data_IF_579635810343
#
_entry.id   IF_579635810343
#
_cell.length_a   1.000
_cell.length_b   1.000
_cell.length_c   1.000
_cell.angle_alpha   90.00
_cell.angle_beta   90.00
_cell.angle_gamma   90.00
#
_symmetry.space_group_name_H-M   'P 1'
#
loop_
_entity.id
_entity.type
_entity.pdbx_description
1 polymer ?
#
# COMPACT_ATOMS: atom_id res chain seq x y z
N UNK A 1 19.44 14.88 -20.65
CA UNK A 1 19.61 13.34 -20.92
C UNK A 1 19.03 12.83 -19.42
N UNK A 2 17.43 12.69 -19.29
CA UNK A 2 17.12 12.13 -18.05
C UNK A 2 16.90 10.85 -17.98
N UNK A 3 18.06 10.36 -17.11
CA UNK A 3 18.10 8.63 -16.84
C UNK A 3 16.68 8.42 -15.81
N UNK A 4 15.33 8.37 -17.02
CA UNK A 4 14.09 7.55 -16.08
C UNK A 4 14.57 6.73 -15.38
N UNK A 5 13.96 6.69 -13.78
CA UNK A 5 13.83 5.40 -13.27
C UNK A 5 12.88 4.41 -13.73
N UNK A 6 13.56 3.15 -13.76
CA UNK A 6 12.51 2.43 -14.11
C UNK A 6 12.27 1.49 -12.94
N UNK A 7 11.17 1.51 -11.97
CA UNK A 7 10.84 0.54 -11.78
C UNK A 7 10.82 -0.77 -11.58
N UNK A 8 11.41 -1.61 -10.78
CA UNK A 8 11.38 -3.19 -10.72
C UNK A 8 10.45 -3.39 -10.26
N UNK A 9 9.49 -4.02 -10.41
CA UNK A 9 8.21 -5.50 -10.04
C UNK A 9 8.71 -6.28 -9.67
N UNK A 10 8.86 -6.96 -8.40
CA UNK A 10 8.45 -8.22 -8.21
C UNK A 10 7.32 -9.08 -8.14
N UNK A 11 7.35 -9.29 -8.79
CA UNK A 11 5.76 -10.55 -8.73
C UNK A 11 6.15 -11.70 -8.38
N UNK A 12 5.16 -12.11 -7.30
CA UNK A 12 5.23 -13.59 -6.89
C UNK A 12 4.09 -14.09 -7.40
N UNK A 13 3.66 -15.40 -7.96
CA UNK A 13 2.32 -15.99 -8.10
C UNK A 13 1.74 -15.82 -6.77
N UNK A 14 0.46 -15.44 -6.56
CA UNK A 14 -0.38 -15.72 -5.49
C UNK A 14 -0.37 -17.01 -4.89
N UNK A 15 -0.50 -17.66 -3.67
CA UNK A 15 -0.18 -18.57 -3.04
C UNK A 15 -1.36 -20.04 -3.67
N UNK A 16 -1.61 -19.86 -4.77
CA UNK A 16 -2.93 -20.93 -5.75
C UNK A 16 -1.85 -22.24 -6.41
N UNK A 17 -0.40 -22.28 -6.00
CA UNK A 17 0.58 -23.33 -5.98
C UNK A 17 1.45 -23.66 -5.28
N UNK A 18 0.71 -24.49 -4.02
CA UNK A 18 2.10 -24.95 -3.31
C UNK A 18 2.77 -25.58 -3.94
N UNK A 19 3.97 -25.50 -4.49
CA UNK A 19 5.00 -26.83 -5.41
C UNK A 19 6.05 -26.10 -5.40
N UNK A 20 7.37 -26.14 -5.05
CA UNK A 20 8.69 -25.69 -4.49
C UNK A 20 8.67 -25.47 -5.33
N UNK A 21 9.10 -24.17 -5.57
CA UNK A 21 10.51 -23.30 -6.37
C UNK A 21 9.81 -22.13 -6.40
N UNK A 22 10.62 -20.66 -6.00
CA UNK A 22 10.23 -19.29 -5.72
C UNK A 22 10.06 -19.33 -7.65
N UNK A 23 9.35 -20.15 -8.37
CA UNK A 23 9.44 -19.09 -9.75
C UNK A 23 8.97 -17.15 -9.87
N UNK A 24 9.96 -16.52 -9.43
CA UNK A 24 9.69 -15.43 -9.80
C UNK A 24 9.85 -14.62 -10.60
N UNK A 25 8.89 -14.18 -11.20
CA UNK A 25 8.70 -13.02 -12.56
C UNK A 25 9.24 -12.04 -12.10
N UNK A 26 10.28 -11.23 -13.10
CA UNK A 26 10.06 -9.85 -12.63
C UNK A 26 10.05 -9.24 -13.29
N UNK A 27 8.92 -8.39 -13.07
CA UNK A 27 8.47 -7.38 -14.39
C UNK A 27 9.43 -5.48 -14.73
N UNK A 28 9.48 -5.64 -15.64
CA UNK A 28 10.27 -4.29 -15.44
C UNK A 28 9.03 -3.55 -16.28
N UNK A 29 8.70 -2.50 -15.49
CA UNK A 29 8.13 -0.95 -16.19
C UNK A 29 8.78 0.03 -16.71
N UNK A 30 8.65 0.54 -17.72
CA UNK A 30 9.31 1.55 -18.76
C UNK A 30 7.90 2.67 -19.37
N UNK A 31 8.19 4.08 -18.64
CA UNK A 31 7.09 5.05 -19.07
C UNK A 31 7.79 5.88 -20.13
N UNK A 32 7.56 5.64 -21.56
CA UNK A 32 7.95 6.33 -22.51
C UNK A 32 6.70 6.75 -23.38
N UNK A 33 6.80 8.09 -22.76
CA UNK A 33 5.95 8.98 -23.63
C UNK A 33 4.40 8.60 -22.97
N UNK A 34 3.46 8.82 -23.70
CA UNK A 34 2.04 8.37 -23.13
C UNK A 34 2.03 6.51 -22.83
N UNK A 35 2.85 5.82 -22.79
CA UNK A 35 2.86 4.60 -23.05
C UNK A 35 3.32 3.89 -21.82
N UNK A 36 2.99 2.70 -21.44
CA UNK A 36 3.30 1.34 -20.53
C UNK A 36 4.37 0.57 -21.39
N UNK A 37 5.64 0.31 -21.46
CA UNK A 37 6.05 -0.93 -21.84
C UNK A 37 6.02 -2.08 -20.63
N UNK A 38 5.88 -2.98 -20.73
CA UNK A 38 5.92 -3.99 -19.96
C UNK A 38 6.70 -5.46 -20.23
N UNK A 39 7.94 -5.57 -19.87
CA UNK A 39 9.18 -7.04 -19.77
C UNK A 39 8.93 -7.59 -18.87
N UNK A 40 8.23 -9.25 -19.21
CA UNK A 40 8.02 -10.07 -18.03
C UNK A 40 9.62 -10.50 -18.32
N UNK A 41 10.39 -11.08 -17.57
CA UNK A 41 11.35 -11.82 -17.40
C UNK A 41 11.38 -13.24 -16.22
N UNK A 42 10.83 -14.41 -16.72
CA UNK A 42 11.24 -15.26 -15.81
C UNK A 42 12.58 -15.76 -15.03
N UNK A 43 12.81 -16.29 -14.39
CA UNK A 43 13.95 -16.45 -13.33
C UNK A 43 14.17 -18.00 -13.54
N UNK A 44 12.79 -18.84 -13.62
CA UNK A 44 12.58 -20.34 -13.74
C UNK A 44 11.76 -20.69 -14.92
N UNK A 45 11.40 -22.02 -14.78
CA UNK A 45 10.00 -22.37 -15.59
C UNK A 45 8.86 -21.35 -15.06
N UNK A 46 8.78 -21.27 -16.44
CA UNK A 46 7.10 -20.39 -16.07
C UNK A 46 6.08 -20.68 -17.73
N UNK A 47 4.62 -20.92 -16.87
CA UNK A 47 3.75 -21.21 -17.79
C UNK A 47 3.32 -19.88 -18.45
N UNK A 48 2.22 -20.44 -19.65
CA UNK A 48 1.88 -18.76 -20.43
C UNK A 48 1.34 -18.35 -19.70
N UNK A 49 -0.12 -18.84 -18.49
CA UNK A 49 -0.70 -18.67 -17.39
C UNK A 49 0.29 -17.65 -16.54
N UNK A 50 1.22 -18.22 -16.12
CA UNK A 50 2.08 -17.31 -15.16
C UNK A 50 2.53 -15.62 -15.79
N UNK A 51 2.57 -15.97 -17.49
CA UNK A 51 3.35 -14.73 -17.79
C UNK A 51 2.08 -13.62 -17.68
N UNK A 52 0.55 -14.23 -18.65
CA UNK A 52 -0.51 -13.89 -18.54
C UNK A 52 -0.54 -12.84 -17.17
N UNK A 53 -0.75 -13.38 -16.06
CA UNK A 53 -0.81 -12.84 -14.70
C UNK A 53 0.14 -11.87 -14.10
N UNK A 54 1.15 -12.11 -14.69
CA UNK A 54 2.13 -11.45 -14.74
C UNK A 54 1.91 -9.77 -15.26
N UNK A 55 1.55 -9.66 -16.95
CA UNK A 55 0.88 -8.79 -17.31
C UNK A 55 -0.18 -7.96 -16.96
N UNK A 56 -1.11 -8.92 -16.42
CA UNK A 56 -2.24 -8.20 -16.20
C UNK A 56 -1.65 -7.25 -14.33
N UNK A 57 -0.98 -7.99 -13.34
CA UNK A 57 -0.90 -7.57 -12.48
C UNK A 57 0.34 -6.42 -12.69
N UNK A 58 0.71 -5.90 -13.92
CA UNK A 58 1.80 -5.09 -14.28
C UNK A 58 1.01 -4.14 -14.51
N UNK A 59 -0.10 -3.96 -15.35
CA UNK A 59 -1.15 -3.19 -15.71
C UNK A 59 -1.93 -2.87 -14.78
N UNK A 60 -1.93 -3.46 -13.75
CA UNK A 60 -2.47 -2.94 -12.84
C UNK A 60 -1.99 -1.99 -11.63
N UNK A 61 -0.59 -2.35 -11.43
CA UNK A 61 0.10 -1.75 -11.19
C UNK A 61 0.49 -0.53 -11.36
N UNK A 62 0.46 -0.36 -12.97
CA UNK A 62 1.11 0.89 -13.37
C UNK A 62 -0.17 1.85 -13.77
N UNK A 63 -1.21 1.52 -13.26
CA UNK A 63 -2.92 1.95 -13.47
C UNK A 63 -3.13 2.38 -14.50
N UNK A 64 -3.14 1.08 -15.76
CA UNK A 64 -3.52 1.32 -17.25
C UNK A 64 -4.76 1.46 -17.24
N UNK A 65 -5.14 0.28 -16.18
CA UNK A 65 -6.81 0.28 -16.86
C UNK A 65 -7.66 1.19 -15.88
N UNK A 66 -6.86 1.64 -15.30
CA UNK A 66 -7.90 2.76 -14.25
C UNK A 66 -8.34 3.51 -14.73
N UNK A 67 -9.19 4.16 -14.77
CA UNK A 67 -10.26 5.60 -15.12
C UNK A 67 -10.35 5.90 -14.47
N UNK A 68 -9.90 7.76 -14.33
CA UNK A 68 -10.52 8.83 -13.14
C UNK A 68 -11.60 9.36 -13.81
N UNK A 69 -11.88 9.11 -15.32
CA UNK A 69 -12.49 10.29 -15.59
C UNK A 69 -14.13 10.61 -14.83
N UNK A 70 -14.62 9.90 -14.52
CA UNK A 70 -15.72 10.31 -13.47
C UNK A 70 -15.16 11.32 -12.41
N UNK A 71 -14.31 10.74 -11.67
CA UNK A 71 -13.47 11.91 -10.23
C UNK A 71 -13.02 12.94 -11.05
N UNK A 72 -12.61 13.29 -12.65
CA UNK A 72 -11.66 14.72 -13.08
C UNK A 72 -13.27 15.13 -13.52
N UNK A 73 -14.48 15.08 -14.12
CA UNK A 73 -15.52 15.59 -14.48
C UNK A 73 -16.36 16.06 -12.81
N UNK A 74 -15.81 15.36 -11.78
CA UNK A 74 -16.50 16.22 -10.58
C UNK A 74 -15.63 17.03 -10.13
N UNK A 75 -14.39 17.16 -10.35
CA UNK A 75 -13.60 18.42 -9.76
C UNK A 75 -13.54 19.26 -10.54
N UNK A 76 -13.69 19.43 -11.79
CA UNK A 76 -13.33 20.11 -12.63
C UNK A 76 -13.61 21.55 -12.29
N UNK A 77 -14.61 22.43 -11.51
CA UNK A 77 -14.90 23.42 -11.75
C UNK A 77 -14.29 23.53 -10.32
N UNK A 78 -13.50 22.80 -9.39
CA UNK A 78 -13.00 22.74 -7.97
C UNK A 78 -11.91 23.71 -7.70
N UNK A 79 -11.83 24.63 -6.86
CA UNK A 79 -10.92 25.67 -6.57
C UNK A 79 -9.61 24.84 -6.68
N UNK A 80 -9.58 23.98 -5.84
CA UNK A 80 -8.44 23.43 -4.95
C UNK A 80 -8.03 21.87 -6.07
N UNK A 81 -8.48 20.58 -6.30
CA UNK A 81 -8.78 19.82 -6.42
C UNK A 81 -8.57 19.60 -8.55
N UNK A 82 -9.40 20.32 -8.83
CA UNK A 82 -9.60 21.05 -10.55
C UNK A 82 -8.26 21.02 -11.04
N UNK A 83 -7.44 21.91 -9.99
CA UNK A 83 -5.49 22.39 -10.78
C UNK A 83 -5.02 21.08 -10.20
N UNK A 84 -5.30 20.13 -8.85
CA UNK A 84 -4.62 19.15 -8.84
C UNK A 84 -4.33 18.04 -9.31
N UNK A 85 -5.95 17.58 -10.08
CA UNK A 85 -6.29 16.67 -10.83
C UNK A 85 -6.09 16.98 -12.59
N UNK A 86 -5.58 18.40 -12.78
CA UNK A 86 -5.20 18.41 -14.16
C UNK A 86 -3.62 18.42 -13.96
N UNK A 87 -3.01 18.37 -12.55
CA UNK A 87 -1.06 18.63 -12.82
C UNK A 87 -0.62 17.27 -12.22
N UNK A 88 -1.79 16.61 -11.50
CA UNK A 88 -1.28 15.23 -11.31
C UNK A 88 -2.07 14.05 -12.01
N UNK A 89 -1.69 12.68 -11.68
CA UNK A 89 -2.26 11.68 -12.07
C UNK A 89 -3.39 10.86 -10.52
N UNK A 90 -4.25 11.26 -11.32
CA UNK A 90 -5.48 10.86 -9.77
C UNK A 90 -5.96 9.03 -9.97
N UNK A 91 -4.85 8.12 -11.26
CA UNK A 91 -4.89 7.17 -10.87
C UNK A 91 -4.61 6.01 -9.56
N UNK A 92 -5.38 5.34 -9.62
CA UNK A 92 -4.81 4.10 -8.42
C UNK A 92 -4.31 2.98 -8.83
N UNK A 93 -2.57 3.30 -8.74
CA UNK A 93 -1.64 1.81 -8.75
C UNK A 93 -2.66 1.11 -7.88
N UNK A 94 -2.71 -0.31 -8.44
CA UNK A 94 -3.12 -1.56 -7.65
C UNK A 94 -2.15 -2.93 -7.82
N UNK A 95 -1.97 -3.70 -6.58
CA UNK A 95 -1.52 -4.74 -6.74
C UNK A 95 -2.37 -6.08 -6.28
N UNK A 96 -2.76 -7.30 -7.01
CA UNK A 96 -3.66 -8.16 -6.38
C UNK A 96 -3.04 -9.45 -5.48
N UNK A 97 -2.15 -8.75 -4.91
CA UNK A 97 -1.53 -9.38 -3.68
C UNK A 97 -1.92 -9.05 -2.17
N UNK A 98 -3.16 -9.38 -1.63
CA UNK A 98 -3.50 -8.82 -0.53
C UNK A 98 -2.63 -9.34 0.47
N UNK A 99 -1.85 -10.15 0.50
CA UNK A 99 -1.09 -10.53 1.65
C UNK A 99 0.46 -9.38 1.93
N UNK A 100 0.83 -9.19 0.62
CA UNK A 100 1.48 -8.76 0.76
C UNK A 100 1.75 -7.50 1.00
N UNK A 101 0.38 -6.50 0.19
CA UNK A 101 -0.11 -5.03 1.16
C UNK A 101 -0.24 -4.91 2.39
N UNK A 102 -1.15 -6.26 2.74
CA UNK A 102 -1.05 -5.99 4.24
C UNK A 102 -0.14 -6.19 5.41
N UNK A 103 1.05 -7.19 4.92
CA UNK A 103 2.44 -7.19 5.39
C UNK A 103 2.90 -5.55 5.30
N UNK A 104 2.56 -5.09 4.40
CA UNK A 104 3.48 -3.75 4.24
C UNK A 104 2.79 -2.61 5.26
N UNK A 105 1.17 -2.74 5.37
CA UNK A 105 0.31 -2.31 6.13
C UNK A 105 0.68 -2.59 7.04
N UNK A 106 0.67 -3.52 7.82
CA UNK A 106 1.61 -3.97 9.17
C UNK A 106 2.44 -3.19 9.66
N UNK A 107 3.21 -2.94 8.91
CA UNK A 107 4.80 -2.63 9.00
C UNK A 107 4.68 -1.51 9.43
N UNK A 108 3.89 -0.61 8.81
CA UNK A 108 3.32 1.15 8.77
C UNK A 108 2.72 1.70 9.84
N UNK A 109 2.06 0.80 10.54
CA UNK A 109 1.28 0.87 11.80
C UNK A 109 2.42 1.81 13.09
N UNK A 110 1.91 3.04 12.89
CA UNK A 110 2.36 3.79 14.30
C UNK A 110 4.08 3.77 14.22
N UNK A 111 4.86 4.39 12.91
CA UNK A 111 5.75 4.19 12.68
C UNK A 111 5.89 5.33 11.53
N UNK A 112 7.62 5.70 11.25
CA UNK A 112 7.43 6.33 10.05
C UNK A 112 7.71 5.71 9.06
N UNK A 113 7.55 6.45 7.49
CA UNK A 113 8.17 5.25 6.15
C UNK A 113 9.24 4.87 6.00
N UNK A 114 10.04 5.26 6.49
CA UNK A 114 11.61 5.38 6.52
C UNK A 114 11.72 3.99 7.47
N UNK A 115 11.23 4.06 8.71
CA UNK A 115 11.73 3.07 9.51
C UNK A 115 10.04 1.39 9.00
N UNK A 116 9.62 1.92 8.50
CA UNK A 116 9.03 0.62 7.88
C UNK A 116 9.42 0.32 6.70
N UNK A 117 9.58 1.33 5.78
CA UNK A 117 10.33 0.48 4.67
C UNK A 117 11.82 -0.23 4.72
N UNK A 118 12.86 0.31 6.11
CA UNK A 118 13.81 0.11 6.62
C UNK A 118 13.58 -1.87 6.70
N UNK A 119 12.32 -2.03 7.38
CA UNK A 119 11.76 -3.19 8.20
C UNK A 119 11.36 -4.14 7.34
N UNK A 120 10.90 -3.39 6.26
CA UNK A 120 10.16 -3.97 4.90
C UNK A 120 11.39 -4.94 4.54
N UNK A 121 12.63 -4.16 3.76
CA UNK A 121 13.68 -4.37 3.15
C UNK A 121 14.29 -5.22 3.54
N UNK A 122 14.76 -5.63 5.13
CA UNK A 122 15.00 -6.21 5.93
C UNK A 122 14.44 -8.04 6.09
N UNK A 123 12.99 -7.48 6.30
CA UNK A 123 11.89 -8.85 6.13
C UNK A 123 12.34 -9.79 4.93
N UNK A 124 12.27 -9.09 3.99
CA UNK A 124 12.48 -9.37 2.31
C UNK A 124 13.72 -10.36 2.25
N UNK A 125 15.03 -9.56 2.84
CA UNK A 125 16.31 -10.13 2.65
C UNK A 125 16.42 -11.48 3.20
N UNK A 126 15.56 -11.60 5.10
CA UNK A 126 15.51 -12.85 5.08
C UNK A 126 14.22 -13.81 5.11
N UNK A 127 13.32 -13.50 4.37
CA UNK A 127 11.86 -14.15 4.67
C UNK A 127 11.97 -14.38 3.21
N UNK A 128 12.18 -14.04 2.49
CA UNK A 128 11.94 -13.57 0.48
C UNK A 128 13.21 -14.23 -0.02
N UNK A 129 12.59 -14.98 -1.44
CA UNK A 129 13.37 -15.58 -2.26
C UNK A 129 14.26 -14.59 -2.85
N UNK A 130 15.58 -15.30 -3.17
CA UNK A 130 16.45 -13.53 -4.01
C UNK A 130 15.49 -14.39 -5.20
N UNK A 131 16.33 -13.21 -6.23
CA UNK A 131 15.92 -13.13 -7.43
C UNK A 131 16.72 -13.65 -8.28
N UNK A 132 17.13 -14.76 -9.28
CA UNK A 132 18.34 -14.92 -10.12
C UNK A 132 18.76 -13.79 -10.89
N UNK A 133 19.54 -13.43 -11.25
CA UNK A 133 20.52 -12.58 -11.77
C UNK A 133 20.32 -10.59 -11.09
N UNK A 134 19.75 -10.81 -10.26
CA UNK A 134 19.59 -9.44 -9.81
C UNK A 134 19.77 -9.52 -8.13
N UNK A 135 19.60 -8.07 -7.78
CA UNK A 135 20.24 -7.55 -6.33
C UNK A 135 18.60 -7.58 -5.12
N UNK A 136 17.49 -8.41 -5.80
CA UNK A 136 16.41 -7.96 -5.37
C UNK A 136 15.83 -9.48 -5.04
N UNK A 137 15.31 -9.05 -3.71
CA UNK A 137 14.05 -10.46 -2.97
C UNK A 137 12.58 -10.29 -3.69
N UNK A 138 11.91 -11.72 -3.73
CA UNK A 138 10.89 -11.74 -4.41
C UNK A 138 10.37 -11.10 -2.94
N UNK A 139 8.45 -11.01 -2.78
CA UNK A 139 7.95 -10.47 -1.24
C UNK A 139 7.82 -12.38 -0.66
N UNK A 140 7.88 -12.17 0.62
CA UNK A 140 7.64 -13.31 1.61
C UNK A 140 6.25 -13.80 1.14
N UNK A 141 6.75 -15.10 1.34
CA UNK A 141 5.02 -16.08 1.39
C UNK A 141 4.74 -16.01 2.85
N UNK A 142 3.86 -16.10 3.31
CA UNK A 142 2.74 -16.38 4.44
C UNK A 142 4.00 -17.20 5.20
N UNK A 143 4.00 -18.24 4.65
CA UNK A 143 4.69 -19.35 5.24
C UNK A 143 6.17 -19.20 5.53
N UNK A 144 6.86 -18.23 4.89
CA UNK A 144 8.04 -17.84 5.74
C UNK A 144 8.40 -16.56 5.90
N UNK A 145 7.47 -15.62 6.36
CA UNK A 145 7.12 -14.89 7.29
C UNK A 145 6.52 -15.68 8.57
N UNK A 146 5.79 -16.67 8.40
CA UNK A 146 5.35 -17.00 9.88
C UNK A 146 6.72 -18.39 10.30
N UNK A 147 7.47 -18.68 9.73
CA UNK A 147 8.58 -19.00 10.21
C UNK A 147 10.00 -18.25 10.92
N UNK A 148 9.56 -16.72 10.51
CA UNK A 148 10.40 -16.21 11.28
C UNK A 148 10.11 -15.73 12.75
N UNK A 149 10.90 -16.52 13.64
CA UNK A 149 11.17 -16.03 14.95
C UNK A 149 10.69 -14.48 15.41
N UNK A 150 9.62 -14.59 16.66
CA UNK A 150 9.35 -12.82 16.64
C UNK A 150 10.44 -12.54 17.50
N UNK A 151 11.52 -13.07 18.12
CA UNK A 151 12.76 -12.15 18.40
C UNK A 151 13.82 -11.17 17.34
N UNK A 152 13.85 -12.46 15.90
CA UNK A 152 14.05 -12.04 14.62
C UNK A 152 13.77 -10.38 14.15
N UNK A 153 11.96 -10.85 14.48
CA UNK A 153 11.19 -9.64 13.51
C UNK A 153 11.67 -8.11 14.83
N UNK A 154 12.06 -8.54 16.12
CA UNK A 154 12.34 -7.44 17.07
C UNK A 154 13.51 -6.82 16.30
N UNK A 155 14.77 -7.43 16.13
CA UNK A 155 16.04 -7.35 15.92
C UNK A 155 15.67 -6.33 13.97
N UNK A 156 14.81 -6.24 13.42
CA UNK A 156 14.07 -6.06 11.81
C UNK A 156 13.59 -4.55 12.49
N UNK A 157 13.66 -4.15 13.51
CA UNK A 157 12.68 -2.96 14.15
C UNK A 157 11.06 -2.98 13.99
N UNK A 158 10.73 -4.41 14.07
CA UNK A 158 9.54 -4.09 14.43
C UNK A 158 8.84 -4.71 16.10
N UNK A 159 8.16 -3.68 16.26
CA UNK A 159 7.60 -3.59 17.46
C UNK A 159 6.93 -5.40 18.04
N UNK A 160 6.62 -5.47 19.17
CA UNK A 160 5.70 -7.07 19.74
C UNK A 160 4.37 -6.76 19.09
N UNK A 161 3.60 -5.87 18.65
CA UNK A 161 2.16 -5.84 18.48
C UNK A 161 2.04 -6.09 16.86
N UNK A 162 3.41 -5.56 16.05
CA UNK A 162 3.29 -5.45 15.04
C UNK A 162 3.54 -7.43 14.59
N UNK A 163 4.49 -7.49 15.40
CA UNK A 163 4.98 -8.70 15.00
C UNK A 163 3.99 -10.08 15.56
N UNK A 164 3.42 -9.96 16.11
CA UNK A 164 2.59 -10.64 16.38
C UNK A 164 1.46 -10.51 15.87
N UNK A 165 0.72 -9.49 15.07
CA UNK A 165 -0.18 -9.12 14.13
C UNK A 165 0.20 -9.82 12.72
N UNK A 166 1.75 -9.97 12.46
CA UNK A 166 2.31 -10.44 11.11
C UNK A 166 1.74 -11.71 11.60
N UNK A 167 2.34 -12.17 12.17
CA UNK A 167 2.10 -13.72 12.61
C UNK A 167 1.17 -14.36 12.48
N UNK A 168 -0.22 -13.83 13.24
CA UNK A 168 -1.36 -13.57 13.17
C UNK A 168 -2.14 -13.60 11.64
N UNK A 169 -1.54 -12.88 10.38
CA UNK A 169 -1.86 -12.90 9.30
C UNK A 169 -0.93 -14.13 8.79
N UNK A 170 0.07 -14.08 8.42
CA UNK A 170 0.77 -14.92 7.99
C UNK A 170 0.02 -16.52 8.24
N UNK A 171 -0.27 -16.72 9.33
CA UNK A 171 -0.93 -18.11 9.60
C UNK A 171 -2.24 -18.43 8.86
N UNK A 172 -3.11 -17.14 8.33
CA UNK A 172 -4.01 -16.95 7.57
C UNK A 172 -4.00 -16.60 6.06
N UNK A 173 -2.77 -16.73 5.26
CA UNK A 173 -2.37 -16.20 3.99
C UNK A 173 -3.61 -16.35 3.14
N UNK A 174 -3.21 -17.82 3.22
CA UNK A 174 -4.59 -18.23 1.55
C UNK A 174 -5.77 -17.63 2.06
N UNK A 175 -6.08 -17.48 2.94
CA UNK A 175 -7.71 -16.96 3.03
C UNK A 175 -7.87 -15.27 2.96
N UNK A 176 -6.56 -14.69 3.27
CA UNK A 176 -6.41 -13.32 3.15
C UNK A 176 -6.41 -12.76 1.25
N UNK A 177 -5.89 -14.21 0.81
CA UNK A 177 -5.51 -13.38 -0.74
C UNK A 177 -6.60 -13.79 -0.65
N UNK A 178 -7.86 -14.86 -0.61
CA UNK A 178 -8.72 -15.15 -1.43
C UNK A 178 -10.12 -13.93 -1.13
N UNK A 179 -9.89 -12.80 -0.26
CA UNK A 179 -10.17 -11.95 0.17
C UNK A 179 -10.35 -11.13 -1.67
N UNK A 180 -9.34 -10.64 -2.26
CA UNK A 180 -8.61 -10.28 -4.02
C UNK A 180 -10.28 -10.09 -4.18
N UNK A 181 -10.96 -10.97 -4.29
CA UNK A 181 -12.31 -11.12 -5.42
C UNK A 181 -13.52 -10.99 -4.57
N UNK A 182 -13.24 -10.72 -3.24
CA UNK A 182 -14.56 -9.92 -2.60
C UNK A 182 -15.23 -8.75 -2.75
N UNK A 183 -16.43 -8.16 -2.72
CA UNK A 183 -16.71 -6.83 -2.48
C UNK A 183 -16.01 -5.90 -0.98
N UNK A 184 -15.39 -5.00 -2.10
CA UNK A 184 -14.72 -4.13 -0.91
C UNK A 184 -15.28 -3.83 0.63
N UNK A 185 -16.65 -3.85 1.08
CA UNK A 185 -17.49 -4.43 2.54
C UNK A 185 -16.83 -5.23 3.17
N UNK A 186 -17.12 -6.18 2.59
CA UNK A 186 -17.47 -7.74 2.93
C UNK A 186 -15.46 -7.56 2.80
N UNK A 187 -14.65 -7.43 2.00
CA UNK A 187 -12.84 -7.25 2.17
C UNK A 187 -12.84 -6.77 3.79
N UNK A 188 -12.78 -5.19 3.80
CA UNK A 188 -13.40 -4.22 5.29
C UNK A 188 -13.36 -5.37 5.68
N UNK A 189 -14.41 -5.81 6.20
CA UNK A 189 -15.02 -6.76 7.62
C UNK A 189 -14.34 -7.74 8.01
N UNK A 190 -13.99 -8.51 6.70
CA UNK A 190 -13.05 -9.59 7.09
C UNK A 190 -11.51 -9.44 7.45
N UNK A 191 -10.94 -8.34 6.72
CA UNK A 191 -9.59 -8.14 7.22
C UNK A 191 -9.69 -7.13 8.82
N UNK A 192 -10.59 -6.55 8.96
CA UNK A 192 -10.56 -5.79 10.67
C UNK A 192 -11.08 -6.98 11.59
N UNK A 193 -11.07 -8.03 11.33
CA UNK A 193 -11.86 -9.13 12.27
C UNK A 193 -10.44 -9.93 12.40
N UNK A 194 -9.35 -9.29 12.10
CA UNK A 194 -7.93 -10.13 12.35
C UNK A 194 -7.33 -9.70 13.33
N UNK A 195 -6.93 -9.86 14.87
CA UNK A 195 -6.27 -8.97 15.66
C UNK A 195 -5.25 -7.57 14.93
N UNK A 196 -5.32 -6.71 15.31
CA UNK A 196 -4.26 -5.81 15.12
C UNK A 196 -4.69 -4.85 14.00
N UNK A 197 -5.69 -5.25 13.34
CA UNK A 197 -6.27 -4.94 12.04
C UNK A 197 -7.11 -3.93 11.85
N UNK A 198 -6.92 -2.77 12.30
CA UNK A 198 -7.93 -1.47 12.60
C UNK A 198 -8.48 -0.86 10.79
N UNK A 199 -9.06 -0.40 11.37
CA UNK A 199 -9.89 0.51 9.80
C UNK A 199 -8.75 1.38 8.67
N UNK A 200 -7.85 2.10 9.45
CA UNK A 200 -6.55 2.53 8.55
C UNK A 200 -6.08 1.46 7.50
N UNK A 201 -5.58 0.31 8.95
CA UNK A 201 -4.58 -1.01 7.50
C UNK A 201 -5.40 -1.37 6.55
N UNK A 202 -6.94 -1.59 7.13
CA UNK A 202 -7.81 -2.52 6.32
C UNK A 202 -8.06 -1.38 4.87
N UNK A 203 -8.33 -0.35 5.16
CA UNK A 203 -8.82 0.70 3.91
C UNK A 203 -7.24 0.82 3.14
N UNK A 204 -5.94 0.86 4.09
CA UNK A 204 -5.18 0.78 3.08
C UNK A 204 -4.65 -0.48 1.76
N UNK A 205 -5.02 -1.36 2.64
CA UNK A 205 -5.18 -2.63 2.04
C UNK A 205 -5.92 -2.61 0.66
N UNK A 206 -7.05 -1.90 0.87
CA UNK A 206 -8.47 -2.39 -0.28
C UNK A 206 -7.83 -1.30 -1.00
N UNK A 207 -7.33 -0.01 -0.65
CA UNK A 207 -6.74 0.88 -2.11
C UNK A 207 -5.52 0.14 -2.59
N UNK A 208 -4.78 -0.84 -2.11
CA UNK A 208 -3.70 -0.78 -2.73
C UNK A 208 -3.54 -2.19 -2.87
N UNK A 209 -4.49 -2.77 -2.61
CA UNK A 209 -4.53 -4.33 -3.54
C UNK A 209 -5.55 -4.26 -4.42
N UNK A 210 -6.97 -3.77 -4.14
CA UNK A 210 -7.66 -3.72 -5.04
C UNK A 210 -7.86 -2.69 -5.66
N UNK A 211 -7.05 -1.75 -5.58
CA UNK A 211 -7.64 -0.47 -6.24
C UNK A 211 -8.62 0.63 -6.00
N UNK A 212 -9.40 0.51 -4.99
CA UNK A 212 -10.60 0.64 -4.64
C UNK A 212 -10.47 2.22 -4.15
N UNK A 213 -11.48 2.72 -4.87
CA UNK A 213 -10.93 4.64 -5.30
C UNK A 213 -12.15 4.91 -4.07
N UNK A 214 -12.66 4.24 -3.57
CA UNK A 214 -13.28 4.94 -2.05
C UNK A 214 -12.80 4.50 -0.40
N UNK A 215 -11.88 3.62 -0.80
CA UNK A 215 -11.27 3.57 0.29
C UNK A 215 -10.51 4.71 1.44
N UNK A 216 -11.20 5.13 2.18
CA UNK A 216 -10.75 6.43 2.84
C UNK A 216 -9.45 6.23 3.97
N UNK A 217 -8.16 7.11 4.42
CA UNK A 217 -7.82 6.30 5.34
C UNK A 217 -7.95 6.87 6.85
N UNK A 218 -9.05 6.11 6.98
CA UNK A 218 -9.81 7.08 8.56
C UNK A 218 -9.08 5.83 9.52
N UNK A 219 -8.62 7.07 10.73
CA UNK A 219 -7.70 6.60 11.57
C UNK A 219 -5.90 6.86 11.20
N UNK A 220 -5.77 7.44 10.30
CA UNK A 220 -4.77 7.99 9.79
C UNK A 220 -4.24 9.18 10.62
N UNK A 221 -2.42 9.05 10.99
CA UNK A 221 -2.32 10.39 12.17
C UNK A 221 -2.33 11.57 11.01
N UNK A 222 -2.18 11.59 10.18
CA UNK A 222 -1.93 13.14 9.33
C UNK A 222 -3.02 13.34 8.10
N UNK A 223 -3.54 12.48 6.94
CA UNK A 223 -4.67 12.71 6.55
C UNK A 223 -5.76 13.16 6.85
N UNK A 224 -6.57 13.21 7.80
CA UNK A 224 -7.87 13.80 8.92
C UNK A 224 -7.06 15.61 8.45
N UNK A 225 -6.09 15.70 8.98
CA UNK A 225 -5.20 17.20 9.10
C UNK A 225 -5.13 17.86 7.66
N UNK A 226 -4.10 16.79 6.68
CA UNK A 226 -4.15 17.89 5.75
C UNK A 226 -5.24 17.84 4.79
N UNK A 227 -6.15 16.53 4.86
CA UNK A 227 -7.70 17.13 4.06
C UNK A 227 -8.27 17.94 4.66
N UNK A 228 -8.56 18.38 5.55
CA UNK A 228 -9.41 19.43 5.98
C UNK A 228 -8.84 20.51 5.90
N UNK A 229 -7.66 20.58 6.48
CA UNK A 229 -6.63 22.09 5.66
C UNK A 229 -7.28 22.35 4.49
N UNK A 230 -6.72 21.36 3.55
CA UNK A 230 -6.94 22.13 1.90
C UNK A 230 -8.48 22.40 2.29
N UNK A 231 -9.16 22.04 2.62
CA UNK A 231 -10.76 22.58 2.20
C UNK A 231 -10.79 23.90 3.39
N UNK A 232 -10.07 24.33 3.93
CA UNK A 232 -10.00 25.38 4.77
C UNK A 232 -10.63 25.71 6.44
N UNK A 233 -11.02 24.16 6.24
CA UNK A 233 -11.29 23.71 7.76
C UNK A 233 -10.15 23.53 8.88
N UNK A 234 -9.84 24.74 9.14
CA UNK A 234 -8.48 24.61 10.55
C UNK A 234 -9.23 24.30 11.95
N UNK A 235 -8.26 24.10 12.73
CA UNK A 235 -9.07 24.50 14.05
C UNK A 235 -8.64 22.71 14.40
N UNK A 236 -8.73 21.88 14.39
CA UNK A 236 -8.64 20.33 14.78
C UNK A 236 -7.51 20.14 15.67
N UNK A 237 -7.42 20.02 16.82
CA UNK A 237 -6.00 19.57 17.82
C UNK A 237 -6.30 17.93 17.37
N UNK A 238 -4.78 18.13 17.43
CA UNK A 238 -3.89 16.40 16.88
C UNK A 238 -4.57 15.74 17.85
N UNK A 239 -5.07 16.16 19.71
CA UNK A 239 -5.65 15.38 20.50
C UNK A 239 -6.99 15.01 20.40
N UNK A 240 -7.56 15.64 19.43
CA UNK A 240 -8.85 15.06 18.99
C UNK A 240 -8.73 14.08 17.85
N UNK A 241 -8.47 13.09 17.32
CA UNK A 241 -8.23 12.15 16.13
C UNK A 241 -10.15 12.05 15.84
N UNK A 242 -10.80 11.67 16.86
CA UNK A 242 -12.12 11.14 16.21
C UNK A 242 -13.18 11.92 15.48
N UNK A 243 -13.06 13.60 15.68
CA UNK A 243 -13.43 14.78 15.45
C UNK A 243 -12.68 14.97 13.98
N UNK A 244 -11.44 15.07 13.80
CA UNK A 244 -10.84 15.10 13.13
C UNK A 244 -11.03 13.79 11.65
N UNK A 245 -11.46 12.73 12.12
CA UNK A 245 -11.75 12.04 11.11
C UNK A 245 -12.97 12.30 10.57
N UNK A 246 -13.96 12.47 11.53
CA UNK A 246 -15.62 13.08 11.48
C UNK A 246 -15.38 13.95 9.93
N UNK A 247 -14.84 15.02 10.69
CA UNK A 247 -14.66 16.50 9.29
C UNK A 247 -13.84 15.50 8.22
N UNK A 248 -12.89 15.16 8.15
CA UNK A 248 -12.63 14.74 6.93
C UNK A 248 -13.46 13.80 6.17
N UNK A 249 -14.02 12.88 6.99
CA UNK A 249 -15.12 12.30 6.15
C UNK A 249 -16.70 13.20 5.48
N UNK A 250 -16.78 14.16 6.43
CA UNK A 250 -17.69 15.19 5.55
C UNK A 250 -16.97 15.81 4.26
N UNK A 251 -16.19 16.47 4.76
CA UNK A 251 -14.96 17.45 3.50
C UNK A 251 -14.91 15.68 1.64
N UNK A 252 -14.52 14.84 2.56
CA UNK A 252 -15.21 13.99 1.57
C UNK A 252 -16.02 13.35 0.82
N UNK A 253 -17.04 13.28 1.46
CA UNK A 253 -18.69 12.78 0.80
C UNK A 253 -19.03 13.23 -0.28
N UNK A 254 -19.08 14.58 -0.59
CA UNK A 254 -19.28 14.79 -1.86
C UNK A 254 -18.52 13.89 -3.02
N UNK A 255 -16.95 13.32 -2.85
CA UNK A 255 -16.43 13.00 -3.67
C UNK A 255 -16.27 11.33 -4.21
N UNK A 256 -17.67 10.61 -3.24
CA UNK A 256 -17.86 9.59 -3.46
C UNK A 256 -18.00 8.72 -5.22
N UNK A 257 -17.62 8.15 -5.68
CA UNK A 257 -17.02 6.55 -5.17
C UNK A 257 -15.77 6.99 -5.15
N UNK A 258 -14.91 8.31 -5.11
CA UNK A 258 -13.53 8.55 -5.53
C UNK A 258 -12.79 9.44 -4.20
N UNK A 259 -13.12 8.89 -3.00
CA UNK A 259 -12.78 9.75 -1.52
C UNK A 259 -11.45 9.56 -1.74
N UNK A 260 -11.02 8.37 -1.74
CA UNK A 260 -9.61 7.99 -1.85
C UNK A 260 -9.01 8.88 -2.91
N UNK A 261 -9.12 8.68 -4.29
CA UNK A 261 -8.27 9.83 -5.19
C UNK A 261 -8.46 11.13 -4.50
N UNK A 262 -9.01 11.37 -4.29
CA UNK A 262 -9.07 13.37 -3.70
C UNK A 262 -8.12 12.90 -2.13
N UNK A 263 -8.11 11.80 -1.57
CA UNK A 263 -7.14 12.24 -0.01
C UNK A 263 -5.86 12.25 -0.46
N UNK A 264 -5.38 10.63 -1.80
CA UNK A 264 -4.45 10.94 -2.40
C UNK A 264 -3.34 12.16 -3.33
N UNK A 265 -4.24 12.76 -3.73
CA UNK A 265 -4.13 14.25 -4.75
C UNK A 265 -3.86 14.78 -3.41
N UNK A 266 -4.31 15.37 -2.58
CA UNK A 266 -3.77 16.12 -1.60
C UNK A 266 -2.91 15.73 -0.84
N UNK A 267 -2.77 14.61 0.08
CA UNK A 267 -1.63 13.94 0.36
C UNK A 267 0.04 14.45 -0.54
N UNK A 268 -0.16 14.08 -1.65
CA UNK A 268 0.65 13.95 -2.89
C UNK A 268 1.49 15.52 -3.25
N UNK A 269 0.57 16.57 -2.77
CA UNK A 269 0.38 18.27 -2.81
C UNK A 269 0.79 18.80 -1.63
N UNK A 270 0.49 18.33 -0.24
CA UNK A 270 1.48 17.89 0.92
C UNK A 270 2.39 17.94 1.03
N UNK A 271 2.65 16.85 0.49
CA UNK A 271 3.99 16.15 0.34
C UNK A 271 5.17 17.25 -0.41
N UNK A 272 4.80 17.62 -1.63
CA UNK A 272 5.53 18.58 -2.33
C UNK A 272 5.70 19.75 -2.07
N UNK A 273 5.10 19.99 -1.30
CA UNK A 273 5.03 21.87 -0.92
C UNK A 273 5.51 21.57 0.18
N UNK A 274 6.09 20.57 0.62
CA UNK A 274 6.56 20.85 2.25
C UNK A 274 6.05 21.21 3.05
N UNK A 275 4.66 21.70 3.35
CA UNK A 275 3.78 22.16 3.94
C UNK A 275 3.65 21.20 4.89
N UNK A 276 3.71 19.50 4.76
CA UNK A 276 3.99 18.97 6.00
C UNK A 276 5.96 18.48 6.17
N UNK A 277 5.88 18.38 7.92
CA UNK A 277 7.20 18.45 8.09
C UNK A 277 6.44 16.50 8.88
N UNK A 278 7.34 15.90 8.82
CA UNK A 278 6.62 14.51 9.94
C UNK A 278 7.40 14.97 11.35
N UNK A 279 6.69 14.37 12.12
CA UNK A 279 7.06 14.41 13.27
C UNK A 279 8.43 13.93 13.68
N UNK A 280 9.01 14.91 14.54
CA UNK A 280 10.31 14.11 15.14
C UNK A 280 10.08 13.12 15.95
N UNK A 281 10.23 12.05 15.23
CA UNK A 281 9.91 10.55 16.29
C UNK A 281 11.28 10.92 17.47
N UNK A 282 10.47 10.85 18.88
CA UNK A 282 11.10 11.01 19.73
C UNK A 282 11.76 9.55 19.86
N UNK A 283 13.85 9.66 19.88
CA UNK A 283 14.41 8.65 19.83
C UNK A 283 14.63 8.38 20.66
N UNK A 284 13.72 8.59 22.23
CA UNK A 284 13.88 7.66 23.47
C UNK A 284 12.51 6.58 23.33
N UNK A 285 11.51 6.53 21.83
CA UNK A 285 10.63 5.38 21.85
C UNK A 285 11.36 4.29 21.43
N UNK A 286 12.52 4.43 21.10
CA UNK A 286 13.22 3.53 20.24
C UNK A 286 13.43 1.69 21.21
N UNK A 287 13.22 1.87 22.12
CA UNK A 287 13.61 0.48 23.13
C UNK A 287 11.98 -0.24 22.64
N UNK A 288 12.64 -1.32 21.71
CA UNK A 288 11.70 -2.20 21.38
C UNK A 288 10.91 -3.16 22.55
N UNK A 289 11.30 -3.37 23.47
CA UNK A 289 11.40 -4.06 24.54
C UNK A 289 10.41 -3.42 26.13
N UNK A 290 10.39 -2.00 25.86
CA UNK A 290 9.24 -1.41 26.87
C UNK A 290 8.19 -1.28 26.81
N UNK A 291 7.26 -2.28 25.52
CA UNK A 291 6.05 -2.45 25.42
C UNK A 291 5.01 -3.70 25.07
#
# INVERSE_FOLDING_TARGET
>A
MGGGYVPRIHLRKPLLALRGDPDALVVVLAWVDATVRIKVLATGVCTSEDVEWAILTARRHAAVDDDPGELLRLVAGHPVLGALAAAGDPRLAATPTVFESLTIAILEQLVTGQEAHAAARRLWRIAGAPVAGTRLFAAPTPQAIHAVPMWRLHELGVASRRATTLHLAAARGAAIERLATQPPEVFLERLQSLPGIGPWTANAVARDALGWADAVPVGDFHAPFTITEAFGRTGHHRGDMAAANEAMLEVLAPFRPHRARVALLLERHAMQNRTWRPPKVDAHRREPWKY
#
